data_IF_156894520391
#
_entry.id   IF_156894520391
#
_cell.length_a   1.000
_cell.length_b   1.000
_cell.length_c   1.000
_cell.angle_alpha   90.00
_cell.angle_beta   90.00
_cell.angle_gamma   90.00
#
_symmetry.space_group_name_H-M   'P 1'
#
loop_
_entity.id
_entity.type
_entity.pdbx_description
1 polymer ?
#
# COMPACT_ATOMS: atom_id res chain seq x y z
N UNK A 1 -11.01 15.84 -4.07
CA UNK A 1 -10.42 14.75 -3.47
C UNK A 1 -11.70 13.28 -2.44
N UNK A 2 -11.64 12.32 -3.11
CA UNK A 2 -12.83 11.53 -2.80
C UNK A 2 -12.57 11.24 -1.23
N UNK A 3 -13.50 11.89 0.02
CA UNK A 3 -13.56 11.20 0.79
C UNK A 3 -13.50 9.36 1.11
N UNK A 4 -12.29 8.80 1.86
CA UNK A 4 -12.44 7.30 2.10
C UNK A 4 -13.83 6.82 3.50
N UNK A 5 -14.34 6.26 2.70
CA UNK A 5 -15.22 5.41 3.39
C UNK A 5 -14.79 4.08 4.19
N UNK A 6 -14.76 4.03 5.73
CA UNK A 6 -14.58 3.32 6.41
C UNK A 6 -15.16 2.18 6.78
N UNK A 7 -14.78 0.93 6.35
CA UNK A 7 -15.90 -0.21 6.89
C UNK A 7 -16.28 -0.19 8.04
N UNK A 8 -17.72 -0.81 8.10
CA UNK A 8 -18.32 -0.82 9.25
C UNK A 8 -18.53 -2.57 9.78
N UNK A 9 -17.32 -2.63 10.96
CA UNK A 9 -17.24 -4.11 10.96
C UNK A 9 -18.34 -4.64 12.05
N UNK A 10 -18.38 -5.87 12.46
CA UNK A 10 -19.01 -6.25 13.51
C UNK A 10 -18.44 -7.79 13.64
N UNK A 11 -18.33 -8.19 15.02
CA UNK A 11 -18.01 -10.07 15.48
C UNK A 11 -19.29 -10.65 15.43
N UNK A 12 -19.04 -11.83 15.14
CA UNK A 12 -19.62 -12.59 15.64
C UNK A 12 -19.62 -13.51 16.17
N UNK A 13 -20.04 -14.71 17.30
CA UNK A 13 -20.26 -15.58 18.52
C UNK A 13 -18.81 -15.97 18.64
N UNK A 14 -18.44 -16.33 16.93
CA UNK A 14 -16.78 -16.92 17.29
C UNK A 14 -15.42 -16.03 17.39
N UNK A 15 -16.35 -14.42 17.04
CA UNK A 15 -15.27 -13.55 17.19
C UNK A 15 -14.66 -13.20 15.72
N UNK A 16 -15.65 -13.74 14.83
CA UNK A 16 -15.28 -13.66 13.38
C UNK A 16 -15.64 -12.23 13.21
N UNK A 17 -14.41 -11.29 12.01
CA UNK A 17 -14.70 -10.49 11.40
C UNK A 17 -15.85 -10.04 10.25
N UNK A 18 -17.12 -9.89 10.62
CA UNK A 18 -18.12 -9.40 9.59
C UNK A 18 -18.14 -8.28 8.95
N UNK A 19 -18.10 -8.44 7.64
CA UNK A 19 -18.65 -6.76 6.97
C UNK A 19 -20.39 -6.69 7.06
N UNK A 20 -20.42 -5.95 7.62
CA UNK A 20 -22.22 -5.90 7.39
C UNK A 20 -22.62 -4.64 6.15
N UNK A 21 -22.02 -3.87 5.67
CA UNK A 21 -21.88 -3.92 4.19
C UNK A 21 -22.27 -4.41 2.94
N UNK A 22 -21.52 -5.75 3.31
CA UNK A 22 -21.16 -7.14 2.12
C UNK A 22 -22.24 -8.48 2.98
N UNK A 23 -22.74 -8.34 4.03
CA UNK A 23 -23.20 -9.16 4.85
C UNK A 23 -22.33 -10.31 4.08
N UNK A 24 -21.37 -10.50 4.67
CA UNK A 24 -20.53 -11.74 4.75
C UNK A 24 -19.21 -11.62 5.63
N UNK A 25 -18.40 -12.42 5.64
CA UNK A 25 -17.36 -12.79 6.67
C UNK A 25 -16.02 -12.14 5.43
N UNK A 26 -15.40 -11.46 7.06
CA UNK A 26 -14.11 -11.25 5.65
C UNK A 26 -13.24 -12.53 5.47
N UNK A 27 -12.93 -13.40 6.92
CA UNK A 27 -12.22 -14.46 6.89
C UNK A 27 -12.99 -15.40 8.10
N UNK A 28 -12.74 -17.02 8.34
CA UNK A 28 -12.88 -18.17 9.51
C UNK A 28 -11.73 -17.87 10.27
N UNK A 29 -12.55 -17.42 11.39
CA UNK A 29 -11.37 -17.00 12.89
C UNK A 29 -10.89 -18.20 12.97
N UNK A 30 -11.20 -19.46 12.67
CA UNK A 30 -10.84 -21.19 13.24
C UNK A 30 -9.43 -21.18 12.21
N UNK A 31 -10.05 -21.51 10.69
CA UNK A 31 -9.39 -22.05 9.84
C UNK A 31 -9.01 -20.85 8.40
N UNK A 32 -8.72 -19.08 9.13
CA UNK A 32 -8.86 -18.67 8.04
C UNK A 32 -7.09 -18.41 7.16
N UNK A 33 -6.51 -18.64 8.38
CA UNK A 33 -5.08 -18.61 7.69
C UNK A 33 -4.58 -19.52 7.12
N UNK A 34 -5.14 -21.08 7.06
CA UNK A 34 -5.08 -22.34 6.68
C UNK A 34 -5.66 -22.32 5.21
N UNK A 35 -7.09 -21.85 4.89
CA UNK A 35 -7.55 -21.75 3.79
C UNK A 35 -6.58 -20.61 2.84
N UNK A 36 -6.68 -19.37 3.76
CA UNK A 36 -5.59 -18.41 2.74
C UNK A 36 -3.68 -18.67 2.51
N UNK A 37 -3.49 -19.48 2.90
CA UNK A 37 -2.20 -20.46 2.51
C UNK A 37 -2.49 -21.67 1.37
N UNK A 38 -3.76 -22.19 1.74
CA UNK A 38 -3.93 -23.39 0.57
C UNK A 38 -4.57 -22.55 -0.84
N UNK A 39 -5.77 -21.47 -0.77
CA UNK A 39 -6.27 -20.62 -1.78
C UNK A 39 -5.31 -20.31 -2.86
N UNK A 40 -4.21 -19.17 -1.73
CA UNK A 40 -3.81 -18.32 -2.14
C UNK A 40 -2.21 -18.54 -2.83
N UNK A 41 -1.55 -18.98 -1.71
CA UNK A 41 -0.26 -19.60 -1.51
C UNK A 41 0.36 -20.66 -2.81
N UNK A 42 -0.30 -21.83 -1.89
CA UNK A 42 -0.27 -23.28 -2.85
C UNK A 42 -1.39 -23.36 -4.34
N UNK A 43 -2.41 -22.31 -4.38
CA UNK A 43 -2.97 -22.31 -5.59
C UNK A 43 -1.95 -21.55 -6.71
N UNK A 44 -1.61 -20.11 -6.14
CA UNK A 44 0.03 -19.46 -7.03
C UNK A 44 1.32 -20.84 -7.42
N UNK A 45 1.18 -21.74 -6.20
CA UNK A 45 2.62 -22.58 -6.36
C UNK A 45 3.75 -21.69 -5.66
N UNK A 46 3.68 -20.47 -4.99
CA UNK A 46 4.72 -19.55 -4.46
C UNK A 46 6.19 -19.97 -4.56
N UNK A 47 5.80 -21.26 -3.27
CA UNK A 47 7.54 -21.37 -3.10
C UNK A 47 8.24 -21.97 -4.27
N UNK A 48 7.59 -23.47 -5.01
CA UNK A 48 8.20 -23.49 -6.54
C UNK A 48 8.70 -22.53 -7.55
N UNK A 49 7.89 -21.56 -7.20
CA UNK A 49 8.34 -20.18 -7.93
C UNK A 49 9.34 -19.49 -7.97
N UNK A 50 9.39 -19.51 -6.46
CA UNK A 50 10.38 -18.58 -5.80
C UNK A 50 11.27 -19.27 -5.95
N UNK A 51 11.42 -20.84 -5.54
CA UNK A 51 12.67 -21.19 -6.08
C UNK A 51 13.24 -21.07 -7.43
N UNK A 52 12.46 -21.02 -8.29
CA UNK A 52 12.71 -20.80 -9.55
C UNK A 52 12.92 -19.66 -10.39
N UNK A 53 12.40 -18.54 -9.23
CA UNK A 53 12.93 -17.14 -9.77
C UNK A 53 14.06 -16.80 -10.34
N UNK A 54 14.45 -15.72 -11.31
CA UNK A 54 15.28 -15.40 -12.04
C UNK A 54 15.31 -13.99 -11.70
N UNK A 55 14.75 -13.24 -10.86
CA UNK A 55 14.92 -12.21 -10.46
C UNK A 55 15.00 -11.46 -9.24
N UNK A 56 15.34 -10.44 -8.83
CA UNK A 56 16.24 -9.64 -7.83
C UNK A 56 14.64 -9.70 -7.11
N UNK A 57 13.47 -9.64 -7.47
CA UNK A 57 11.80 -9.14 -6.71
C UNK A 57 10.95 -10.02 -7.37
N UNK A 58 9.61 -10.47 -6.58
CA UNK A 58 9.08 -11.10 -6.99
C UNK A 58 7.37 -9.71 -6.82
N UNK A 59 6.98 -10.18 -7.62
CA UNK A 59 5.47 -8.68 -7.37
C UNK A 59 4.10 -9.61 -6.96
N UNK A 60 3.13 -9.48 -6.13
CA UNK A 60 1.92 -10.34 -6.00
C UNK A 60 0.75 -8.75 -5.70
N UNK A 61 -0.15 -9.15 -6.68
CA UNK A 61 -1.05 -7.98 -6.75
C UNK A 61 -2.44 -8.64 -5.94
N UNK A 62 -2.85 -8.05 -5.24
CA UNK A 62 -4.56 -8.56 -4.59
C UNK A 62 -5.68 -7.62 -4.76
N UNK A 63 -6.69 -8.00 -5.26
CA UNK A 63 -7.71 -7.45 -5.11
C UNK A 63 -9.04 -6.88 -4.17
N UNK A 64 -8.25 -6.96 -3.27
CA UNK A 64 -9.07 -6.91 -1.60
C UNK A 64 -8.35 -6.84 -0.38
N UNK A 65 -7.88 -6.01 -0.04
CA UNK A 65 -6.76 -5.77 1.34
C UNK A 65 -7.81 -6.84 2.73
N UNK A 66 -8.62 -6.18 2.86
CA UNK A 66 -9.73 -6.27 3.89
C UNK A 66 -8.94 -6.38 5.17
N UNK A 67 -8.46 -7.41 5.63
CA UNK A 67 -8.14 -7.32 7.07
C UNK A 67 -6.11 -7.92 7.11
N UNK A 68 -5.40 -8.06 5.83
CA UNK A 68 -4.37 -7.98 5.54
C UNK A 68 -3.68 -9.46 5.88
N UNK A 69 -4.78 -10.49 6.00
CA UNK A 69 -4.64 -11.58 6.02
C UNK A 69 -3.67 -12.50 5.38
N UNK A 70 -3.84 -12.12 4.26
CA UNK A 70 -3.46 -12.67 3.09
C UNK A 70 -1.75 -12.07 2.82
N UNK A 71 -1.74 -11.12 3.09
CA UNK A 71 -0.41 -10.03 2.92
C UNK A 71 0.64 -10.89 4.08
N UNK A 72 -0.12 -10.60 5.27
CA UNK A 72 0.81 -10.87 6.65
C UNK A 72 1.35 -12.81 6.55
N UNK A 73 0.25 -13.21 5.85
CA UNK A 73 0.86 -14.88 5.90
C UNK A 73 1.76 -15.00 4.58
N UNK A 74 1.51 -14.33 3.40
CA UNK A 74 2.67 -14.11 2.46
C UNK A 74 3.90 -13.77 2.84
N UNK A 75 3.81 -12.40 3.81
CA UNK A 75 5.11 -11.91 3.94
C UNK A 75 5.92 -13.01 5.02
N UNK A 76 5.12 -13.88 6.00
CA UNK A 76 5.94 -14.50 6.68
C UNK A 76 6.19 -15.54 5.98
N UNK A 77 5.84 -16.54 5.00
CA UNK A 77 6.42 -17.32 4.40
C UNK A 77 7.71 -16.95 3.40
N UNK A 78 7.09 -15.85 2.87
CA UNK A 78 8.64 -15.02 2.60
C UNK A 78 10.08 -15.00 3.03
N UNK A 79 9.73 -14.37 4.52
CA UNK A 79 10.49 -14.35 4.96
C UNK A 79 11.64 -15.77 5.56
N UNK A 80 10.76 -16.90 5.54
CA UNK A 80 10.85 -18.36 5.57
C UNK A 80 12.16 -18.62 4.72
N UNK A 81 11.32 -17.76 3.38
CA UNK A 81 12.05 -18.51 2.05
C UNK A 81 13.41 -18.20 2.09
N UNK A 82 13.68 -16.69 2.65
CA UNK A 82 14.61 -16.27 2.66
C UNK A 82 15.87 -16.36 3.67
N UNK A 83 15.27 -16.52 5.05
CA UNK A 83 15.92 -17.70 5.64
C UNK A 83 16.67 -19.02 5.51
N UNK A 84 16.07 -19.45 4.51
CA UNK A 84 16.34 -21.06 4.06
C UNK A 84 17.23 -21.09 2.12
N UNK A 85 16.71 -19.73 2.10
CA UNK A 85 17.35 -19.39 0.36
C UNK A 85 18.09 -17.93 0.80
N UNK A 86 19.62 -17.84 1.88
CA UNK A 86 19.96 -16.56 1.97
C UNK A 86 20.65 -16.14 0.91
N UNK A 87 21.32 -16.88 -0.20
CA UNK A 87 22.04 -16.47 -1.37
C UNK A 87 21.26 -16.33 -2.76
N UNK A 88 19.78 -16.69 -2.72
CA UNK A 88 19.01 -16.53 -3.96
C UNK A 88 18.62 -15.63 -4.83
N UNK A 89 18.46 -15.38 -5.70
CA UNK A 89 18.32 -14.15 -6.47
C UNK A 89 17.32 -13.22 -5.94
N UNK A 90 16.32 -13.86 -6.00
CA UNK A 90 14.73 -13.11 -5.17
C UNK A 90 14.74 -12.83 -3.78
N UNK A 91 14.85 -11.46 -3.58
CA UNK A 91 15.49 -11.03 -1.85
C UNK A 91 14.63 -9.94 -1.54
N UNK A 92 13.43 -9.55 -2.43
CA UNK A 92 12.35 -8.71 -2.21
C UNK A 92 10.73 -9.14 -2.77
N UNK A 93 10.34 -8.77 -1.86
CA UNK A 93 8.64 -8.97 -2.41
C UNK A 93 7.79 -7.26 -2.17
N UNK A 94 7.41 -7.47 -3.59
CA UNK A 94 6.19 -6.50 -3.43
C UNK A 94 4.53 -6.85 -3.21
N UNK A 95 3.63 -6.22 -2.73
CA UNK A 95 2.53 -6.76 -2.48
C UNK A 95 1.67 -5.97 -3.01
N UNK A 96 1.14 -5.73 -3.71
CA UNK A 96 -0.28 -4.43 -4.35
C UNK A 96 -1.44 -4.90 -4.07
N UNK A 97 -2.09 -4.08 -2.95
CA UNK A 97 -3.52 -4.24 -2.65
C UNK A 97 -4.34 -3.37 -3.09
N UNK A 98 -5.39 -3.64 -3.16
CA UNK A 98 -6.32 -2.29 -3.05
C UNK A 98 -8.01 -2.95 -2.37
N UNK A 99 -7.93 -1.92 -1.75
CA UNK A 99 -9.18 -1.84 -0.52
C UNK A 99 -9.73 -0.24 -0.93
N UNK A 100 -11.54 -0.80 -1.10
CA UNK A 100 -12.83 0.28 -1.08
C UNK A 100 -13.05 1.03 0.13
N UNK A 101 -13.17 -0.37 1.33
CA UNK A 101 -13.46 -0.27 2.92
C UNK A 101 -12.67 -0.63 3.54
N UNK A 102 -11.32 0.65 3.88
CA UNK A 102 -10.28 0.22 5.18
C UNK A 102 -11.12 -0.03 6.18
N UNK A 103 -10.04 -0.81 6.97
CA UNK A 103 -10.82 -0.48 8.58
C UNK A 103 -9.76 0.42 9.42
N UNK A 104 -10.39 0.69 10.22
CA UNK A 104 -9.43 1.62 11.08
C UNK A 104 -8.34 0.98 11.94
N UNK A 105 -7.40 2.20 12.51
CA UNK A 105 -6.40 1.35 13.25
C UNK A 105 -6.73 0.20 14.54
N UNK A 106 -7.89 1.07 14.93
CA UNK A 106 -8.04 -0.13 16.63
C UNK A 106 -9.19 -1.26 15.52
N UNK A 107 -9.34 -1.55 14.46
CA UNK A 107 -10.25 -2.23 14.33
C UNK A 107 -8.72 -3.48 13.77
N UNK A 108 -8.45 -2.94 13.04
CA UNK A 108 -7.08 -3.97 12.68
C UNK A 108 -6.40 -4.49 13.71
N UNK A 109 -6.30 -3.71 14.68
CA UNK A 109 -4.88 -4.52 15.94
C UNK A 109 -6.52 -5.14 16.35
N UNK A 110 -7.37 -4.67 17.14
CA UNK A 110 -8.46 -5.84 17.22
C UNK A 110 -8.35 -7.05 16.31
N UNK A 111 -8.57 -7.41 14.94
CA UNK A 111 -8.59 -8.53 13.93
C UNK A 111 -7.66 -9.27 14.45
N UNK A 112 -6.19 -8.47 14.24
CA UNK A 112 -4.70 -9.07 14.29
C UNK A 112 -4.35 -9.72 15.88
N UNK A 113 -5.20 -9.13 16.73
CA UNK A 113 -5.00 -10.31 18.75
C UNK A 113 -5.40 -11.80 18.62
N UNK A 114 -6.23 -11.97 16.64
CA UNK A 114 -6.36 -13.72 16.58
C UNK A 114 -5.10 -14.41 16.15
N UNK A 115 -3.73 -13.46 16.06
CA UNK A 115 -2.69 -13.71 14.87
C UNK A 115 -1.79 -13.79 15.59
N UNK A 116 -1.43 -13.74 16.73
CA UNK A 116 0.08 -13.19 17.25
C UNK A 116 1.33 -13.59 16.75
N UNK A 117 1.05 -14.38 16.06
CA UNK A 117 2.28 -14.84 15.18
C UNK A 117 2.78 -13.55 14.22
N UNK A 118 1.61 -12.84 13.55
CA UNK A 118 2.20 -11.49 13.15
C UNK A 118 1.94 -10.45 13.85
N UNK A 119 2.34 -10.23 15.49
CA UNK A 119 1.86 -8.95 15.98
C UNK A 119 2.79 -7.73 15.54
N UNK A 120 4.31 -8.32 15.28
CA UNK A 120 5.72 -7.35 14.76
C UNK A 120 4.98 -6.63 13.19
N UNK A 121 4.24 -7.60 11.96
CA UNK A 121 3.72 -7.22 11.22
C UNK A 121 2.63 -6.27 11.46
N UNK A 122 1.93 -6.58 12.15
CA UNK A 122 0.54 -5.73 12.80
C UNK A 122 1.12 -4.64 13.16
N UNK A 123 2.10 -4.35 14.19
CA UNK A 123 2.46 -3.19 15.05
C UNK A 123 2.95 -2.07 13.94
N UNK A 124 3.77 -2.77 13.20
CA UNK A 124 4.53 -1.99 12.20
C UNK A 124 3.21 -1.03 11.11
N UNK A 125 2.49 -1.87 11.21
CA UNK A 125 1.50 -1.78 10.10
C UNK A 125 0.47 -0.46 10.46
N UNK A 126 -0.04 -0.91 11.75
CA UNK A 126 -1.16 0.27 12.41
C UNK A 126 -0.40 1.04 13.12
N UNK A 127 1.32 1.23 13.20
CA UNK A 127 1.55 2.31 14.00
C UNK A 127 1.59 3.80 12.85
N UNK A 128 1.56 3.59 11.56
CA UNK A 128 1.26 4.76 10.68
C UNK A 128 -0.06 4.66 9.81
N UNK A 129 -0.99 3.75 10.48
CA UNK A 129 -1.82 3.49 9.37
C UNK A 129 -2.91 5.07 9.64
N UNK A 130 -2.75 5.80 8.50
CA UNK A 130 -3.87 6.95 8.60
C UNK A 130 -3.95 7.00 7.22
N UNK A 131 -5.13 7.02 6.82
CA UNK A 131 -5.72 6.90 5.38
C UNK A 131 -7.04 7.79 5.15
N UNK A 132 -5.95 9.07 4.79
CA UNK A 132 -6.56 10.28 4.67
C UNK A 132 -7.21 10.18 3.26
N UNK A 133 -6.79 9.48 1.95
CA UNK A 133 -7.17 10.08 0.65
C UNK A 133 -7.23 8.58 -0.01
N UNK A 134 -7.82 8.46 -0.65
CA UNK A 134 -7.97 7.67 -1.69
C UNK A 134 -6.19 8.03 -3.18
N UNK A 135 -5.84 6.73 -3.43
CA UNK A 135 -4.46 6.32 -3.93
C UNK A 135 -3.72 5.69 -3.37
N UNK A 136 -2.06 5.57 -3.42
CA UNK A 136 -1.16 4.86 -2.99
C UNK A 136 -0.76 5.23 -1.46
N UNK A 137 -0.62 4.31 -0.69
CA UNK A 137 0.82 4.67 0.40
C UNK A 137 1.16 3.30 0.64
N UNK A 138 2.19 3.18 0.96
CA UNK A 138 3.41 1.99 0.55
C UNK A 138 4.03 2.25 1.88
N UNK A 139 3.76 1.00 2.57
CA UNK A 139 4.42 0.05 4.02
C UNK A 139 5.86 -0.47 3.92
N UNK A 140 6.50 -0.73 4.57
CA UNK A 140 7.88 -1.39 4.62
C UNK A 140 8.13 -2.37 5.72
N UNK A 141 8.55 -3.27 5.39
CA UNK A 141 8.53 -4.31 5.95
C UNK A 141 10.02 -5.36 5.77
N UNK A 142 11.39 -4.49 6.45
CA UNK A 142 11.91 -4.35 5.62
C UNK A 142 12.61 -4.70 3.74
N UNK A 143 12.42 -6.48 3.25
CA UNK A 143 12.43 -6.81 2.19
C UNK A 143 11.26 -6.74 1.46
N UNK A 144 10.22 -6.56 1.94
CA UNK A 144 8.93 -6.58 1.63
C UNK A 144 8.22 -4.98 2.00
N UNK A 145 7.26 -4.85 0.74
CA UNK A 145 6.85 -3.38 0.40
C UNK A 145 5.41 -3.66 -0.07
N UNK A 146 4.68 -2.95 1.03
CA UNK A 146 3.02 -3.22 0.68
C UNK A 146 2.78 -1.61 0.09
N UNK A 147 2.09 -2.28 -1.12
CA UNK A 147 1.32 -0.97 -1.92
C UNK A 147 -0.14 -0.91 -1.86
N UNK A 148 -0.57 0.04 -0.54
CA UNK A 148 -1.83 -0.62 -0.36
C UNK A 148 -2.95 0.80 -1.09
N UNK A 149 -3.34 0.67 -2.16
CA UNK A 149 -4.67 1.39 -2.79
C UNK A 149 -6.04 1.39 -2.42
N UNK A 150 -5.80 2.45 -1.42
CA UNK A 150 -7.42 2.92 -1.08
C UNK A 150 -8.26 3.71 -2.26
N UNK A 151 -9.60 3.39 -2.80
CA UNK A 151 -10.53 3.58 -3.25
C UNK A 151 -11.29 2.44 -4.00
N UNK A 152 -11.72 2.16 -4.91
CA UNK A 152 -12.50 1.60 -5.71
C UNK A 152 -11.25 0.91 -6.88
N UNK A 153 -11.25 -0.49 -6.55
CA UNK A 153 -10.35 -1.24 -7.51
C UNK A 153 -10.25 -0.40 -9.00
N UNK A 154 -11.48 -0.30 -9.31
CA UNK A 154 -11.67 -0.30 -10.93
C UNK A 154 -11.21 1.33 -11.22
N UNK A 155 -11.69 2.06 -10.52
CA UNK A 155 -10.71 3.31 -10.66
C UNK A 155 -9.45 3.26 -10.58
N UNK A 156 -8.63 2.61 -9.23
CA UNK A 156 -7.67 2.72 -8.93
C UNK A 156 -6.35 1.56 -9.82
N UNK A 157 -6.52 0.60 -10.62
CA UNK A 157 -6.25 -0.30 -11.47
C UNK A 157 -5.59 0.48 -12.62
N UNK A 158 -6.25 1.10 -13.48
CA UNK A 158 -5.93 1.87 -14.54
C UNK A 158 -4.76 3.01 -14.16
N UNK A 159 -4.87 3.60 -13.00
CA UNK A 159 -3.62 4.54 -12.51
C UNK A 159 -2.42 3.60 -12.29
N UNK A 160 -2.10 2.60 -12.11
CA UNK A 160 -0.65 1.89 -12.21
C UNK A 160 -0.34 2.62 -13.28
N UNK A 161 -1.11 2.77 -14.59
CA UNK A 161 -0.42 2.66 -15.79
C UNK A 161 0.21 1.76 -16.30
N UNK A 162 1.01 1.90 -17.75
CA UNK A 162 1.38 0.87 -18.59
C UNK A 162 2.26 0.29 -18.29
N UNK A 163 3.18 0.86 -17.49
CA UNK A 163 4.39 0.95 -16.94
C UNK A 163 4.40 0.08 -15.49
N UNK A 164 3.22 -0.59 -15.17
CA UNK A 164 3.33 -2.10 -14.84
C UNK A 164 2.40 -3.27 -15.41
N UNK A 165 2.32 -3.04 -17.10
CA UNK A 165 2.32 -4.03 -17.78
C UNK A 165 3.17 -5.09 -17.78
N UNK A 166 2.92 -6.73 -17.55
CA UNK A 166 3.77 -7.74 -17.58
C UNK A 166 4.27 -7.65 -16.56
N UNK A 167 4.15 -7.24 -15.04
CA UNK A 167 5.03 -6.67 -13.79
C UNK A 167 4.68 -7.80 -12.61
N UNK A 168 3.66 -8.16 -12.90
CA UNK A 168 3.14 -9.21 -12.17
C UNK A 168 2.69 -10.24 -12.04
N UNK A 169 3.51 -11.03 -10.93
CA UNK A 169 4.36 -12.60 -10.70
C UNK A 169 3.16 -13.17 -10.50
N UNK A 170 1.99 -12.70 -9.61
CA UNK A 170 0.82 -13.29 -8.97
C UNK A 170 -0.05 -12.78 -8.91
N UNK A 171 -1.32 -13.49 -8.63
CA UNK A 171 -2.69 -12.46 -8.65
C UNK A 171 -3.60 -13.40 -7.37
N UNK A 172 -4.02 -12.74 -6.63
CA UNK A 172 -4.84 -13.01 -5.19
C UNK A 172 -5.67 -12.04 -5.48
N UNK A 173 -7.16 -13.07 -6.11
CA UNK A 173 -7.90 -12.21 -6.62
C UNK A 173 -9.31 -12.97 -5.81
N UNK A 174 -8.99 -12.27 -4.41
CA UNK A 174 -9.96 -11.88 -3.18
C UNK A 174 -10.76 -10.88 -3.08
N UNK A 175 -11.92 -10.94 -2.58
CA UNK A 175 -12.78 -9.73 -1.83
C UNK A 175 -13.95 -10.75 -1.58
N UNK A 176 -15.55 -9.92 -1.10
CA UNK A 176 -17.06 -10.57 -0.79
C UNK A 176 -17.05 -11.63 -2.08
N UNK A 177 -17.90 -12.80 -1.80
CA UNK A 177 -18.09 -13.85 -2.50
C UNK A 177 -18.93 -13.02 -3.85
N UNK A 178 -18.53 -13.65 -5.23
CA UNK A 178 -19.13 -12.68 -6.46
C UNK A 178 -20.76 -12.95 -6.40
N UNK A 179 -21.64 -13.20 -5.25
CA UNK A 179 -22.84 -12.78 -5.53
C UNK A 179 -23.60 -11.47 -4.51
N UNK A 180 -22.40 -11.67 -3.80
CA UNK A 180 -22.23 -10.25 -2.68
C UNK A 180 -21.86 -9.25 -3.28
N UNK A 181 -20.93 -9.27 -3.91
CA UNK A 181 -20.21 -8.19 -4.56
C UNK A 181 -19.59 -8.06 -6.18
N UNK A 182 -20.80 -8.22 -6.86
CA UNK A 182 -20.73 -8.59 -8.15
C UNK A 182 -20.19 -7.35 -9.18
N UNK A 183 -20.11 -6.04 -8.17
CA UNK A 183 -19.77 -5.04 -9.19
C UNK A 183 -18.36 -5.34 -9.44
N UNK A 184 -17.50 -5.70 -7.99
CA UNK A 184 -16.44 -6.09 -8.70
C UNK A 184 -15.64 -6.98 -9.73
N UNK A 185 -16.78 -8.70 -9.89
CA UNK A 185 -16.30 -9.29 -10.26
C UNK A 185 -16.93 -8.93 -11.72
N UNK A 186 -16.20 -8.01 -12.59
CA UNK A 186 -16.34 -8.07 -13.67
C UNK A 186 -15.57 -7.70 -14.91
N UNK A 187 -15.70 -7.31 -16.02
CA UNK A 187 -14.78 -8.17 -17.31
C UNK A 187 -13.61 -6.63 -16.94
N UNK A 188 -13.72 -5.77 -16.75
CA UNK A 188 -12.84 -4.92 -16.93
C UNK A 188 -11.99 -5.15 -15.82
N UNK A 189 -12.30 -5.53 -14.76
CA UNK A 189 -10.68 -6.36 -13.58
C UNK A 189 -10.20 -7.48 -14.44
N UNK A 190 -10.75 -8.42 -15.06
CA UNK A 190 -10.22 -9.65 -15.50
C UNK A 190 -9.30 -8.89 -16.79
N UNK A 191 -9.55 -7.75 -17.35
CA UNK A 191 -8.73 -7.25 -18.52
C UNK A 191 -7.66 -6.96 -17.89
N UNK A 192 -7.80 -5.78 -16.83
CA UNK A 192 -6.22 -5.13 -15.84
C UNK A 192 -5.75 -6.08 -14.83
N UNK A 193 -6.26 -7.18 -14.93
CA UNK A 193 -5.31 -8.49 -14.14
C UNK A 193 -4.75 -8.95 -15.35
N UNK A 194 -5.10 -9.28 -16.47
CA UNK A 194 -4.39 -9.81 -17.81
C UNK A 194 -3.31 -9.00 -18.53
N UNK A 195 -3.50 -7.92 -18.35
CA UNK A 195 -2.54 -6.72 -18.99
C UNK A 195 -1.42 -7.01 -17.86
N UNK A 196 -1.95 -6.55 -16.69
CA UNK A 196 -1.16 -6.42 -15.52
C UNK A 196 0.08 -7.53 -15.18
N UNK A 197 -0.24 -9.02 -15.81
CA UNK A 197 0.33 -10.45 -14.85
C UNK A 197 1.21 -10.56 -16.32
N UNK A 198 2.62 -11.02 -15.73
CA UNK A 198 2.97 -11.73 -16.62
C UNK A 198 2.77 -12.88 -17.33
N UNK A 199 3.71 -12.59 -18.50
CA UNK A 199 3.55 -14.24 -19.32
C UNK A 199 3.76 -15.15 -18.52
N UNK A 200 3.10 -16.62 -18.10
CA UNK A 200 2.96 -17.46 -17.15
C UNK A 200 3.42 -17.35 -15.77
N UNK A 201 2.63 -15.91 -15.35
CA UNK A 201 2.53 -15.55 -14.49
C UNK A 201 0.99 -16.36 -13.77
N UNK A 202 0.42 -16.49 -12.69
CA UNK A 202 -0.67 -17.27 -11.64
C UNK A 202 -1.78 -16.37 -11.11
N UNK A 203 -2.53 -17.00 -11.61
CA UNK A 203 -4.17 -16.18 -9.95
C UNK A 203 -4.31 -17.35 -9.76
N UNK A 204 -4.84 -16.98 -8.13
CA UNK A 204 -6.08 -18.40 -7.71
C UNK A 204 -7.33 -17.59 -7.01
N UNK A 205 -7.94 -18.32 -6.47
CA UNK A 205 -9.32 -17.15 -6.11
C UNK A 205 -10.31 -18.18 -5.62
N UNK A 206 -10.57 -18.09 -4.15
CA UNK A 206 -11.54 -18.82 -3.54
C UNK A 206 -12.94 -19.60 -3.95
N UNK A 207 -13.49 -19.07 -5.08
CA UNK A 207 -14.50 -18.76 -5.94
C UNK A 207 -14.17 -19.85 -6.56
N UNK A 208 -15.27 -20.84 -7.31
CA UNK A 208 -15.50 -21.68 -8.02
C UNK A 208 -16.64 -21.51 -9.24
N UNK A 209 -17.11 -19.62 -9.18
CA UNK A 209 -18.13 -19.29 -9.91
C UNK A 209 -17.87 -19.33 -11.74
N UNK A 210 -18.83 -19.92 -11.95
CA UNK A 210 -18.85 -20.52 -13.63
C UNK A 210 -18.87 -18.71 -14.10
N UNK A 211 -19.74 -17.98 -13.80
CA UNK A 211 -19.34 -16.27 -14.79
C UNK A 211 -18.07 -16.12 -14.20
N UNK A 212 -17.31 -15.90 -13.39
CA UNK A 212 -15.87 -15.91 -12.63
C UNK A 212 -14.96 -16.38 -13.71
N UNK A 213 -15.05 -17.68 -13.63
CA UNK A 213 -14.53 -18.92 -14.83
C UNK A 213 -14.50 -18.33 -16.18
N UNK A 214 -15.32 -18.20 -16.74
CA UNK A 214 -15.92 -17.12 -18.07
C UNK A 214 -15.19 -16.51 -18.17
N UNK A 215 -15.37 -14.89 -17.43
CA UNK A 215 -14.78 -13.85 -17.52
C UNK A 215 -13.25 -13.81 -17.31
N UNK A 216 -12.66 -14.65 -16.91
CA UNK A 216 -11.03 -14.88 -16.79
C UNK A 216 -10.89 -15.14 -18.32
N UNK A 217 -11.46 -16.71 -18.52
CA UNK A 217 -11.17 -17.24 -19.88
C UNK A 217 -11.23 -16.76 -20.80
N UNK A 218 -12.31 -15.53 -21.08
CA UNK A 218 -12.23 -14.55 -22.14
C UNK A 218 -11.62 -13.39 -22.56
N UNK A 219 -10.65 -12.81 -21.44
CA UNK A 219 -9.38 -12.74 -21.21
C UNK A 219 -8.38 -12.95 -21.75
N UNK A 220 -8.25 -14.33 -21.66
CA UNK A 220 -6.99 -15.32 -21.96
C UNK A 220 -6.51 -15.59 -21.05
N UNK A 221 -6.71 -16.02 -20.00
CA UNK A 221 -6.25 -16.91 -18.87
C UNK A 221 -6.57 -18.46 -19.33
N UNK A 222 -5.72 -19.79 -19.03
CA UNK A 222 -5.66 -20.73 -18.78
C UNK A 222 -6.31 -21.33 -17.80
N UNK A 223 -7.56 -21.15 -17.53
CA UNK A 223 -8.24 -21.82 -15.87
C UNK A 223 -8.52 -22.68 -15.62
N UNK A 224 -7.99 -23.21 -14.94
CA UNK A 224 -8.30 -24.41 -14.22
C UNK A 224 -9.13 -24.95 -12.85
N UNK A 225 -9.37 -26.06 -12.61
CA UNK A 225 -10.36 -26.34 -11.46
C UNK A 225 -9.21 -26.71 -10.13
N UNK A 226 -9.65 -26.56 -9.11
CA UNK A 226 -8.77 -27.38 -7.92
C UNK A 226 -9.68 -27.45 -7.00
N UNK A 227 -9.44 -28.94 -5.69
CA UNK A 227 -10.48 -28.82 -4.70
C UNK A 227 -10.50 -27.51 -3.86
N UNK A 228 -11.71 -27.34 -3.52
CA UNK A 228 -11.67 -26.42 -2.67
C UNK A 228 -10.85 -26.35 -0.73
N UNK A 229 -11.07 -25.78 -0.39
CA UNK A 229 -10.54 -25.85 1.14
C UNK A 229 -11.10 -26.16 2.47
N UNK A 230 -11.23 -27.14 3.06
CA UNK A 230 -12.17 -27.64 3.96
C UNK A 230 -13.30 -28.38 2.92
N UNK A 231 -14.89 -27.50 3.66
CA UNK A 231 -15.99 -28.39 2.85
C UNK A 231 -16.41 -27.65 1.48
N UNK A 232 -15.42 -26.66 1.13
CA UNK A 232 -15.63 -26.34 -0.51
C UNK A 232 -15.03 -27.02 -1.39
N UNK A 233 -16.46 -27.44 -1.99
CA UNK A 233 -15.78 -28.18 -3.54
C UNK A 233 -14.55 -28.10 -4.56
N UNK A 234 -14.82 -26.88 -4.66
CA UNK A 234 -13.66 -26.59 -6.03
C UNK A 234 -13.65 -25.21 -5.74
N UNK A 235 -12.59 -24.98 -6.42
CA UNK A 235 -11.62 -23.25 -6.36
C UNK A 235 -10.99 -23.15 -7.38
N UNK A 236 -11.00 -21.81 -8.45
CA UNK A 236 -10.08 -21.57 -9.25
C UNK A 236 -8.76 -21.19 -9.43
N UNK A 237 -7.84 -21.68 -10.43
CA UNK A 237 -6.36 -21.31 -10.55
C UNK A 237 -6.45 -20.93 -12.11
N UNK A 238 -5.14 -20.06 -11.97
CA UNK A 238 -4.68 -20.25 -13.47
C UNK A 238 -3.69 -19.48 -13.77
N UNK A 239 -3.09 -19.51 -15.30
CA UNK A 239 -2.20 -18.66 -15.62
C UNK A 239 -2.31 -17.78 -17.00
N UNK A 240 -1.49 -16.95 -17.35
CA UNK A 240 -1.29 -16.41 -18.53
C UNK A 240 -0.70 -17.23 -19.53
N UNK A 241 -1.08 -17.35 -20.71
CA UNK A 241 0.05 -18.24 -21.22
C UNK A 241 1.59 -17.61 -21.62
N UNK A 242 2.52 -18.41 -21.99
CA UNK A 242 3.87 -18.05 -21.93
C UNK A 242 3.65 -17.10 -23.78
N UNK A 243 3.02 -17.82 -24.26
CA UNK A 243 3.19 -16.73 -25.74
C UNK A 243 2.13 -15.91 -25.74
N UNK A 244 1.64 -15.05 -24.58
CA UNK A 244 0.21 -14.21 -24.53
C UNK A 244 1.11 -13.44 -25.00
N UNK A 245 0.52 -12.00 -26.50
CA UNK A 245 1.02 -11.04 -27.08
C UNK A 245 0.79 -9.83 -26.00
N UNK A 246 2.28 -8.77 -25.81
CA UNK A 246 2.30 -8.27 -25.00
C UNK A 246 1.59 -6.79 -25.12
N UNK A 247 0.99 -6.00 -24.57
CA UNK A 247 0.67 -5.12 -25.04
C UNK A 247 1.20 -3.99 -25.25
N UNK A 248 1.27 -2.96 -26.13
CA UNK A 248 1.95 -1.56 -26.82
C UNK A 248 2.31 -0.67 -25.57
N UNK A 249 2.83 -0.35 -24.88
CA UNK A 249 3.80 0.46 -23.65
C UNK A 249 3.00 2.17 -24.62
N UNK A 250 1.65 2.74 -23.52
CA UNK A 250 1.93 4.40 -23.85
C UNK A 250 2.07 4.85 -22.58
N UNK A 251 3.22 5.79 -23.13
CA UNK A 251 3.60 6.17 -21.69
C UNK A 251 3.78 7.77 -22.02
N UNK A 252 3.33 8.88 -21.35
CA UNK A 252 3.21 9.63 -20.79
C UNK A 252 4.87 10.06 -21.45
N UNK A 253 4.60 11.33 -22.26
CA UNK A 253 6.07 12.16 -22.70
C UNK A 253 6.75 12.28 -22.08
N UNK A 254 6.61 13.03 -20.60
CA UNK A 254 7.25 13.29 -19.26
C UNK A 254 8.16 11.96 -18.76
N UNK A 255 7.83 10.98 -19.03
CA UNK A 255 8.41 9.73 -18.01
C UNK A 255 9.40 8.98 -18.86
N UNK A 256 10.68 8.74 -18.84
CA UNK A 256 11.69 8.32 -18.55
C UNK A 256 12.45 7.25 -18.50
N UNK A 257 12.14 6.37 -19.52
CA UNK A 257 12.50 4.80 -19.33
C UNK A 257 13.89 4.85 -19.16
N UNK A 258 14.30 4.53 -17.98
CA UNK A 258 16.10 3.54 -17.66
C UNK A 258 16.78 2.89 -18.91
N UNK A 259 17.84 3.65 -19.07
CA UNK A 259 18.61 3.27 -20.12
C UNK A 259 19.25 2.40 -20.11
N UNK A 260 19.80 1.74 -18.74
CA UNK A 260 20.40 0.63 -18.12
C UNK A 260 20.57 0.65 -17.02
N UNK A 261 20.27 -1.15 -16.29
CA UNK A 261 20.31 -1.43 -14.96
C UNK A 261 21.85 -1.60 -14.59
N UNK A 262 21.87 -0.61 -13.72
CA UNK A 262 22.93 -0.49 -13.16
C UNK A 262 23.05 -0.87 -11.26
N UNK A 263 24.00 -1.79 -10.99
CA UNK A 263 24.96 -1.86 -9.44
C UNK A 263 25.03 -1.36 -8.52
N UNK A 264 26.05 -0.02 -9.23
CA UNK A 264 27.11 0.44 -8.71
C UNK A 264 26.47 2.33 -9.73
N UNK A 265 26.03 3.27 -8.56
CA UNK A 265 25.47 4.24 -8.22
C UNK A 265 26.66 5.77 -7.76
N UNK A 266 26.93 6.31 -8.41
CA UNK A 266 27.30 7.73 -8.13
C UNK A 266 26.35 9.01 -7.26
N UNK A 267 25.97 9.22 -6.62
CA UNK A 267 24.91 10.36 -6.07
C UNK A 267 25.89 12.09 -5.61
N UNK A 268 25.44 12.98 -6.94
CA UNK A 268 26.20 13.96 -6.25
C UNK A 268 25.02 14.85 -5.57
N UNK A 269 25.51 15.41 -3.92
CA UNK A 269 24.50 15.71 -2.93
C UNK A 269 25.06 15.69 -1.88
N UNK A 270 24.49 16.12 -0.71
CA UNK A 270 24.75 15.96 0.89
C UNK A 270 23.84 16.27 1.21
N UNK A 271 22.92 16.70 1.55
CA UNK A 271 21.53 17.20 1.84
C UNK A 271 20.42 16.01 1.96
N UNK A 272 19.25 16.19 2.41
CA UNK A 272 18.48 15.37 3.05
C UNK A 272 17.97 14.55 1.30
N UNK A 273 17.66 15.02 0.72
CA UNK A 273 17.33 13.96 -0.67
C UNK A 273 18.39 13.22 -1.27
N UNK A 274 19.83 13.52 -1.44
CA UNK A 274 20.73 12.64 -1.36
C UNK A 274 20.91 11.24 -0.39
N UNK A 275 20.62 11.63 1.02
CA UNK A 275 20.78 10.34 2.16
C UNK A 275 19.36 9.69 1.76
N UNK A 276 18.46 10.05 1.69
CA UNK A 276 16.96 9.56 1.28
C UNK A 276 17.05 8.20 0.06
N UNK A 277 17.76 8.79 -1.03
CA UNK A 277 17.91 7.85 -2.09
C UNK A 277 19.07 7.48 -1.60
N UNK A 278 19.83 7.39 -1.10
CA UNK A 278 20.91 6.35 -1.03
C UNK A 278 20.49 5.11 -0.03
N UNK A 279 19.34 5.84 0.84
CA UNK A 279 19.44 5.06 1.76
C UNK A 279 17.89 4.01 0.59
N UNK A 280 17.24 4.62 0.12
CA UNK A 280 16.48 3.70 -0.92
C UNK A 280 17.53 2.36 -1.58
N UNK A 281 18.08 3.09 -2.34
CA UNK A 281 19.09 2.43 -2.99
C UNK A 281 20.02 1.12 -2.47
N UNK A 282 20.31 1.32 -0.88
CA UNK A 282 21.02 0.34 -0.01
C UNK A 282 20.34 -0.59 0.18
N UNK A 283 18.67 -0.39 0.18
CA UNK A 283 17.64 -1.68 0.85
C UNK A 283 17.23 -2.30 -0.15
N UNK A 284 17.82 -2.08 -1.61
CA UNK A 284 17.80 -2.75 -2.81
C UNK A 284 18.95 -3.00 -2.99
N UNK A 285 19.76 -3.69 -2.30
CA UNK A 285 20.89 -3.99 -2.75
C UNK A 285 21.73 -3.68 -3.93
N UNK A 286 22.10 -2.15 -3.57
CA UNK A 286 22.54 -1.27 -5.19
C UNK A 286 23.53 -0.87 -4.32
N UNK A 287 24.95 -0.66 -4.83
CA UNK A 287 26.31 0.07 -4.27
C UNK A 287 26.09 1.40 -4.44
N UNK A 288 26.29 2.02 -3.63
CA UNK A 288 26.17 3.50 -3.36
C UNK A 288 27.02 4.41 -3.46
N UNK A 289 27.80 5.21 -4.09
CA UNK A 289 28.99 6.23 -3.70
C UNK A 289 28.30 8.02 -3.69
N UNK A 290 28.67 8.15 -2.07
CA UNK A 290 28.00 9.48 -2.35
C UNK A 290 29.34 10.89 -2.25
N UNK A 291 29.03 11.43 -3.35
CA UNK A 291 29.88 12.83 -3.68
C UNK A 291 29.49 14.03 -3.10
N UNK A 292 29.79 14.62 -1.66
CA UNK A 292 29.31 15.49 -1.44
C UNK A 292 30.91 16.85 -1.47
N UNK A 293 30.37 17.84 -2.20
CA UNK A 293 31.05 19.07 -2.49
C UNK A 293 31.92 19.70 -1.14
N UNK A 294 31.22 19.38 -0.24
CA UNK A 294 31.50 20.25 1.17
C UNK A 294 32.36 19.48 2.04
N UNK A 295 32.71 20.16 3.25
CA UNK A 295 33.43 19.21 4.02
C UNK A 295 33.12 18.42 5.21
N UNK A 296 31.74 18.44 5.19
CA UNK A 296 30.49 17.75 5.66
C UNK A 296 28.89 17.66 5.03
N UNK A 297 28.27 16.82 5.63
CA UNK A 297 27.07 16.88 4.54
C UNK A 297 26.21 17.73 5.90
N UNK A 298 24.94 18.08 5.12
CA UNK A 298 23.93 19.29 5.28
C UNK A 298 24.73 20.70 5.33
N UNK A 299 25.15 20.72 4.55
CA UNK A 299 25.78 22.72 5.07
C UNK A 299 25.26 23.70 4.34
N UNK A 300 23.97 23.14 3.75
CA UNK A 300 22.83 24.14 2.90
C UNK A 300 22.17 23.90 3.57
N UNK A 301 21.05 23.83 2.27
CA UNK A 301 20.03 23.76 3.02
C UNK A 301 18.71 22.99 4.17
N UNK A 302 19.91 21.78 3.77
CA UNK A 302 19.22 20.57 4.89
C UNK A 302 19.85 21.31 6.35
N UNK A 303 20.50 22.17 6.53
CA UNK A 303 21.29 21.86 7.67
C UNK A 303 20.67 22.84 9.01
N UNK A 304 19.23 23.33 8.27
CA UNK A 304 18.46 23.72 9.32
C UNK A 304 18.17 22.97 10.81
N UNK A 305 18.45 23.78 11.76
CA UNK A 305 18.26 22.97 13.65
C UNK A 305 17.15 22.20 13.67
N UNK A 306 15.75 23.17 13.06
CA UNK A 306 14.87 22.60 13.46
C UNK A 306 13.28 23.18 12.12
N UNK A 307 12.71 22.06 11.39
CA UNK A 307 11.90 22.06 10.16
C UNK A 307 10.78 21.65 10.80
N UNK A 308 9.32 22.31 10.32
CA UNK A 308 8.18 22.13 10.56
C UNK A 308 7.92 20.96 9.07
N UNK A 309 6.91 19.67 9.76
CA UNK A 309 7.10 18.59 8.55
C UNK A 309 5.50 18.58 8.90
N UNK A 310 4.48 18.82 7.72
CA UNK A 310 3.49 19.13 7.10
C UNK A 310 3.03 19.12 5.97
N UNK A 311 2.07 18.82 5.50
CA UNK A 311 1.82 18.35 3.71
C UNK A 311 0.98 20.01 3.21
N UNK A 312 1.45 20.45 2.09
CA UNK A 312 0.98 21.66 1.96
C UNK A 312 -0.32 21.45 1.10
N UNK A 313 -1.19 21.77 2.04
CA UNK A 313 -2.74 21.73 1.38
C UNK A 313 -3.26 23.33 0.80
N UNK A 314 -4.02 22.85 0.05
CA UNK A 314 -4.40 23.92 -1.04
C UNK A 314 -5.50 24.16 -1.47
N UNK A 315 -6.05 24.72 -1.91
CA UNK A 315 -7.64 24.69 -2.86
C UNK A 315 -7.11 25.05 -4.58
N UNK A 316 -6.05 24.58 -4.33
CA UNK A 316 -5.41 24.38 -6.08
C UNK A 316 -5.41 23.09 -7.01
N UNK A 317 -4.49 22.95 -7.47
CA UNK A 317 -4.76 21.72 -8.24
C UNK A 317 -4.53 20.41 -7.49
N UNK A 318 -5.72 19.87 -7.64
CA UNK A 318 -5.38 18.13 -6.99
C UNK A 318 -4.44 17.07 -6.58
N UNK A 319 -3.49 17.58 -8.16
CA UNK A 319 -2.42 16.21 -8.20
C UNK A 319 -1.31 16.43 -7.47
N UNK A 320 -1.28 17.80 -7.10
CA UNK A 320 -0.37 18.33 -5.78
C UNK A 320 -0.47 18.50 -4.95
N UNK A 321 -2.02 18.46 -4.46
CA UNK A 321 -2.27 18.20 -3.03
C UNK A 321 -2.62 16.73 -2.85
N UNK A 322 -2.57 15.67 -3.97
CA UNK A 322 -2.23 14.36 -3.63
C UNK A 322 -0.90 14.58 -3.34
N UNK A 323 -0.25 14.57 -4.13
CA UNK A 323 1.19 14.26 -3.71
C UNK A 323 1.87 14.90 -2.47
N UNK A 324 1.91 15.92 -2.13
CA UNK A 324 1.68 16.38 -1.15
C UNK A 324 1.71 15.46 0.58
N UNK A 325 0.00 15.38 0.51
CA UNK A 325 -0.72 14.17 1.49
C UNK A 325 0.15 12.76 1.54
N UNK A 326 0.31 12.17 0.39
CA UNK A 326 0.94 11.13 0.18
C UNK A 326 2.16 11.18 0.67
N UNK A 327 3.09 12.14 0.08
CA UNK A 327 4.45 12.68 0.66
C UNK A 327 4.68 12.71 2.24
N UNK A 328 3.54 13.08 2.84
CA UNK A 328 3.55 13.67 3.92
C UNK A 328 3.64 12.02 4.85
N UNK A 329 2.05 11.42 4.55
CA UNK A 329 2.05 10.04 4.92
C UNK A 329 3.13 9.43 4.53
N UNK A 330 4.23 9.06 3.87
CA UNK A 330 5.09 8.33 3.80
C UNK A 330 6.42 9.08 4.34
N UNK A 331 6.13 10.23 4.39
CA UNK A 331 7.51 10.63 5.40
C UNK A 331 7.45 10.26 6.86
N UNK A 332 5.99 10.72 7.12
CA UNK A 332 5.73 10.39 8.88
C UNK A 332 6.54 8.63 9.14
N UNK A 333 5.88 7.59 8.13
CA UNK A 333 6.27 6.66 8.23
C UNK A 333 7.57 5.93 8.27
N UNK A 334 8.91 6.97 7.65
CA UNK A 334 9.91 6.90 7.49
C UNK A 334 10.69 7.36 8.55
N UNK A 335 10.31 8.20 9.18
CA UNK A 335 10.95 8.85 10.46
C UNK A 335 10.72 7.91 11.66
N UNK A 336 9.20 7.06 11.66
CA UNK A 336 9.16 6.61 12.50
C UNK A 336 9.81 5.02 12.17
N UNK A 337 10.31 4.46 11.53
CA UNK A 337 11.07 3.19 10.90
C UNK A 337 12.31 3.63 10.95
N UNK A 338 13.01 5.12 11.35
CA UNK A 338 14.40 5.13 11.49
C UNK A 338 14.60 6.01 12.95
N UNK A 339 13.58 5.99 13.58
CA UNK A 339 13.63 6.73 14.91
C UNK A 339 14.48 5.18 16.07
N UNK A 340 13.78 3.90 15.99
CA UNK A 340 14.65 2.79 16.67
C UNK A 340 15.81 3.06 15.99
N UNK A 341 16.59 3.16 14.98
CA UNK A 341 17.70 3.02 14.28
C UNK A 341 18.95 4.05 14.16
N UNK A 342 18.72 5.36 14.00
CA UNK A 342 19.39 6.56 13.81
C UNK A 342 18.79 7.33 15.20
N UNK A 343 19.88 7.97 15.97
CA UNK A 343 19.11 9.03 16.61
C UNK A 343 19.31 10.71 16.07
N UNK A 344 18.48 11.16 16.41
CA UNK A 344 17.67 12.15 15.60
C UNK A 344 17.05 12.94 16.45
N UNK A 345 16.73 14.63 17.01
CA UNK A 345 16.09 15.61 17.63
C UNK A 345 14.43 15.20 16.82
N UNK A 346 13.87 15.00 17.47
CA UNK A 346 12.31 15.09 16.66
C UNK A 346 11.00 15.34 17.79
N UNK A 347 10.15 16.12 17.26
CA UNK A 347 9.09 15.91 18.15
C UNK A 347 7.72 16.16 17.31
N UNK A 348 6.98 15.36 16.64
CA UNK A 348 5.72 15.52 15.52
C UNK A 348 4.69 15.44 16.24
N UNK A 349 4.47 16.96 17.49
CA UNK A 349 3.37 17.67 18.26
C UNK A 349 1.95 18.11 17.46
N UNK A 350 2.42 18.29 16.13
CA UNK A 350 1.97 18.84 15.01
C UNK A 350 2.05 20.53 14.66
N UNK A 351 1.33 21.07 13.61
CA UNK A 351 1.27 22.26 13.11
C UNK A 351 0.61 22.84 13.18
N UNK A 352 0.59 24.58 13.40
CA UNK A 352 -0.55 25.29 13.79
C UNK A 352 -0.62 26.19 12.14
N UNK A 353 -1.45 26.49 11.58
CA UNK A 353 -1.09 27.61 10.91
C UNK A 353 -2.31 28.54 11.09
N UNK A 354 -1.79 29.86 12.12
CA UNK A 354 -2.24 30.85 12.20
C UNK A 354 -2.79 31.34 11.05
N UNK A 355 -4.05 32.04 11.78
CA UNK A 355 -5.20 33.31 10.60
C UNK A 355 -4.71 34.51 11.34
N UNK A 356 -3.63 35.07 10.37
CA UNK A 356 -3.05 36.26 11.21
C UNK A 356 -3.47 37.71 10.24
N UNK A 357 -4.42 36.78 9.19
CA UNK A 357 -5.18 38.31 8.57
C UNK A 357 -6.36 37.32 7.99
N UNK A 358 -7.89 38.21 7.65
CA UNK A 358 -8.58 37.98 6.84
C UNK A 358 -8.49 36.91 5.65
N UNK A 359 -7.25 37.17 4.39
CA UNK A 359 -6.96 36.05 3.64
C UNK A 359 -6.47 35.15 3.78
N UNK A 360 -5.76 34.60 4.96
CA UNK A 360 -5.07 33.66 5.75
C UNK A 360 -6.78 32.67 6.33
N UNK A 361 -7.38 33.49 6.95
CA UNK A 361 -8.54 32.83 7.35
C UNK A 361 -9.56 32.65 6.28
N UNK A 362 -9.90 33.19 5.43
CA UNK A 362 -10.93 32.95 4.49
C UNK A 362 -10.18 31.45 3.74
N UNK A 363 -8.54 31.60 3.15
CA UNK A 363 -8.11 29.92 2.89
C UNK A 363 -8.13 28.97 3.94
N UNK A 364 -8.05 29.15 5.08
CA UNK A 364 -8.29 28.17 5.77
C UNK A 364 -9.35 27.47 6.10
N UNK A 365 -10.48 28.44 5.92
CA UNK A 365 -11.68 28.16 6.20
C UNK A 365 -12.36 27.52 4.26
N UNK A 366 -11.53 27.51 3.74
CA UNK A 366 -11.67 27.01 2.25
C UNK A 366 -11.83 25.39 2.30
N UNK A 367 -10.26 25.39 2.81
CA UNK A 367 -9.63 24.24 3.11
C UNK A 367 -10.46 23.38 4.23
N UNK A 368 -11.23 23.94 5.06
CA UNK A 368 -12.10 23.07 6.24
C UNK A 368 -13.69 22.55 5.14
N UNK A 369 -13.78 23.50 3.93
CA UNK A 369 -15.02 23.40 3.33
C UNK A 369 -14.68 21.97 2.36
N UNK A 370 -13.05 21.74 2.31
CA UNK A 370 -13.07 20.41 1.31
C UNK A 370 -12.78 19.12 2.54
N UNK A 371 -13.44 19.26 3.23
CA UNK A 371 -14.04 18.26 4.75
C UNK A 371 -12.81 16.97 4.31
N UNK A 372 -11.51 17.54 4.74
CA UNK A 372 -10.54 16.54 5.11
C UNK A 372 -11.12 15.95 6.21
N UNK A 373 -10.12 15.07 6.62
CA UNK A 373 -9.98 14.16 7.63
C UNK A 373 -9.69 15.22 8.51
N UNK A 374 -10.29 14.94 10.22
CA UNK A 374 -9.91 15.91 11.49
C UNK A 374 -8.42 15.39 11.55
N UNK A 375 -8.30 13.93 11.55
CA UNK A 375 -6.74 13.82 11.73
C UNK A 375 -5.77 14.61 10.80
N UNK A 376 -5.92 14.86 9.83
CA UNK A 376 -5.13 15.69 8.89
C UNK A 376 -5.14 17.20 9.11
N UNK A 377 -6.40 17.39 9.10
CA UNK A 377 -6.39 19.18 9.12
C UNK A 377 -7.89 19.23 9.73
N UNK A 378 -7.80 20.33 10.87
CA UNK A 378 -8.51 20.82 11.74
C UNK A 378 -8.35 22.28 11.65
N UNK A 379 -9.87 23.36 11.39
CA UNK A 379 -9.95 24.02 11.61
C UNK A 379 -10.37 24.42 13.21
N UNK A 380 -9.30 25.02 13.97
CA UNK A 380 -9.70 25.70 15.09
C UNK A 380 -10.23 27.14 15.52
N UNK A 381 -10.86 27.43 16.32
CA UNK A 381 -11.45 28.75 16.96
C UNK A 381 -9.86 29.63 17.88
N UNK A 382 -10.08 30.36 18.16
CA UNK A 382 -8.73 31.02 18.51
C UNK A 382 -8.57 30.35 20.57
N UNK A 383 -9.74 29.51 21.26
CA UNK A 383 -9.82 29.42 22.26
C UNK A 383 -9.28 27.55 21.79
N UNK A 384 -9.65 27.04 21.12
CA UNK A 384 -8.82 25.58 20.58
C UNK A 384 -7.80 25.96 20.23
N UNK A 385 -7.80 26.67 19.17
CA UNK A 385 -5.86 26.68 19.06
C UNK A 385 -5.16 26.79 19.79
N UNK A 386 -5.44 27.55 21.06
CA UNK A 386 -4.56 28.21 22.33
C UNK A 386 -4.10 26.64 23.10
N UNK A 387 -5.78 25.88 23.22
CA UNK A 387 -5.58 24.61 23.57
C UNK A 387 -4.13 23.89 23.21
N UNK A 388 -4.52 23.56 21.98
CA UNK A 388 -3.22 22.67 20.78
C UNK A 388 -1.99 22.84 21.32
N UNK A 389 -1.70 24.73 20.92
CA UNK A 389 -0.41 25.29 20.92
C UNK A 389 -0.17 25.30 22.87
N UNK A 390 -0.42 25.33 23.40
CA UNK A 390 -0.06 25.17 25.07
C UNK A 390 0.25 27.21 25.12
N UNK A 391 -0.45 27.92 23.77
CA UNK A 391 -0.48 29.64 24.31
C UNK A 391 -1.06 29.97 23.70
N UNK A 392 -1.46 31.46 24.45
CA UNK A 392 -3.25 32.34 24.29
C UNK A 392 -2.80 32.89 22.62
N UNK A 393 -3.74 32.68 21.69
CA UNK A 393 -3.78 33.40 20.92
C UNK A 393 -5.17 33.90 20.68
N UNK A 394 -5.35 35.12 19.40
CA UNK A 394 -6.37 36.28 19.57
C UNK A 394 -7.15 35.45 18.06
N UNK A 395 -6.26 34.76 17.07
CA UNK A 395 -7.33 34.49 16.13
C UNK A 395 -7.30 33.26 16.31
N UNK A 396 -8.31 32.30 15.55
CA UNK A 396 -8.39 30.85 14.87
C UNK A 396 -7.12 30.70 14.27
N UNK A 397 -6.98 29.38 13.62
CA UNK A 397 -6.04 28.92 12.30
C UNK A 397 -6.39 27.05 12.55
N UNK A 398 -5.69 26.96 11.78
CA UNK A 398 -5.55 25.35 10.90
C UNK A 398 -4.46 24.52 12.08
N UNK A 399 -5.09 23.66 11.95
CA UNK A 399 -4.21 22.36 13.04
C UNK A 399 -4.13 21.46 11.85
N UNK A 400 -2.64 20.84 11.76
CA UNK A 400 -2.06 19.76 11.27
C UNK A 400 -1.43 18.98 11.86
#
# INVERSE_FOLDING_TARGET
>A
MNKINFATLSFNETNTPVSTQFDDIYFSTQDGLAESIYVFQEGNQLWEKWQNHTLASFVIAETGFGTGLNFFAVAEKFQQFKQQNPTHILQRLYFISFEKYPLTSQQLTQVHSNYPQFANFSKNLTACWNVWQTGCQRYHFDNIYLDLWFGDILDNLPQLGDLYNDKIDAWFLDGFAPDKNPQMWCKSLYQQMFRLIKNSGSFATFTASSSVRRGLQAVGFEVKKRKGFGKKREMLWGEKPLQSEKPAINIPYYYQQPQAETDDIAIVGGGIASLFLSLSLLEKGKKVTLYCKDNALAQNASGNLQGAIYPQLSDDDERNIRFYVHSFDYALQRIQQLEPKVNFEHNLSGVAIYGYNQKNQDKLQKLADLNYDLSLFELCNAEQLSEKIGLPVTNGGGFI
#
